data_IF_932681411864
#
_entry.id   IF_932681411864
#
_cell.length_a   1.000
_cell.length_b   1.000
_cell.length_c   1.000
_cell.angle_alpha   90.00
_cell.angle_beta   90.00
_cell.angle_gamma   90.00
#
_symmetry.space_group_name_H-M   'P 1'
#
loop_
_entity.id
_entity.type
_entity.pdbx_description
1 polymer ?
#
# COMPACT_ATOMS: atom_id res chain seq x y z
N UNK A 1 4.43 -7.53 26.24
CA UNK A 1 3.17 -7.69 24.88
C UNK A 1 3.02 -6.09 24.45
N UNK A 2 2.81 -6.09 22.80
CA UNK A 2 2.71 -4.57 22.29
C UNK A 2 1.70 -4.32 22.41
N UNK A 3 0.70 -3.45 23.33
CA UNK A 3 -0.39 -2.98 22.99
C UNK A 3 -1.25 -3.08 21.61
N UNK A 4 -2.67 -3.24 20.96
CA UNK A 4 -2.99 -3.06 19.85
C UNK A 4 -2.99 -1.73 19.06
N UNK A 5 -2.39 -1.60 18.62
CA UNK A 5 -2.68 -0.11 17.98
C UNK A 5 -3.51 0.20 17.20
N UNK A 6 -4.62 1.42 17.95
CA UNK A 6 -5.79 1.62 17.47
C UNK A 6 -6.02 1.79 15.97
N UNK A 7 -6.42 1.33 15.04
CA UNK A 7 -6.40 1.71 13.70
C UNK A 7 -6.80 3.42 13.64
N UNK A 8 -6.04 3.99 12.85
CA UNK A 8 -6.37 5.08 12.94
C UNK A 8 -7.48 5.69 11.79
N UNK A 9 -8.26 6.32 12.31
CA UNK A 9 -9.90 6.32 11.68
C UNK A 9 -9.70 6.43 9.84
N UNK A 10 -10.19 5.76 9.49
CA UNK A 10 -10.14 5.49 7.64
C UNK A 10 -10.57 6.74 6.85
N UNK A 11 -11.03 8.18 7.35
CA UNK A 11 -11.64 9.11 7.13
C UNK A 11 -10.73 10.14 6.61
N UNK A 12 -9.80 10.39 5.63
CA UNK A 12 -8.89 11.20 5.81
C UNK A 12 -7.24 11.06 5.58
N UNK A 13 -6.99 9.35 6.12
CA UNK A 13 -5.40 9.66 5.55
C UNK A 13 -4.69 9.94 4.38
N UNK A 14 -3.84 10.62 4.46
CA UNK A 14 -3.11 10.95 2.78
C UNK A 14 -2.60 9.80 2.68
N UNK A 15 -2.73 9.08 1.53
CA UNK A 15 -2.51 7.89 0.40
C UNK A 15 -1.38 8.60 0.07
N UNK A 16 -0.16 6.95 -0.55
CA UNK A 16 0.63 7.59 -1.20
C UNK A 16 0.54 5.93 -1.79
N UNK A 17 0.36 6.52 -3.11
CA UNK A 17 0.17 5.29 -3.91
C UNK A 17 1.53 5.15 -5.42
N UNK A 18 1.85 3.88 -5.41
CA UNK A 18 3.47 3.94 -5.63
C UNK A 18 2.87 3.02 -6.98
N UNK A 19 3.10 3.23 -8.34
CA UNK A 19 2.70 2.41 -9.57
C UNK A 19 3.56 2.02 -10.21
N UNK A 20 3.77 0.98 -10.92
CA UNK A 20 4.76 0.65 -11.79
C UNK A 20 6.44 -0.37 -11.42
N UNK A 21 6.36 -0.37 -9.97
CA UNK A 21 7.27 -0.60 -9.17
C UNK A 21 7.58 -2.11 -9.06
N UNK A 22 8.84 -2.86 -9.29
CA UNK A 22 8.81 -4.27 -8.98
C UNK A 22 8.85 -4.32 -7.29
N UNK A 23 8.02 -5.02 -6.88
CA UNK A 23 7.80 -5.24 -5.27
C UNK A 23 8.17 -6.71 -5.00
N UNK A 24 9.37 -6.78 -4.11
CA UNK A 24 9.42 -7.99 -3.35
C UNK A 24 8.52 -8.42 -1.91
N UNK A 25 7.59 -9.04 -1.52
CA UNK A 25 7.51 -9.16 -0.77
C UNK A 25 8.20 -10.22 0.53
N UNK A 26 8.37 -10.15 1.72
CA UNK A 26 9.14 -10.95 2.75
C UNK A 26 7.85 -11.37 3.38
N UNK A 27 6.85 -12.44 2.87
CA UNK A 27 6.09 -13.25 3.23
C UNK A 27 6.97 -14.52 2.88
N UNK A 28 6.32 -15.83 3.69
CA UNK A 28 7.15 -16.72 3.59
C UNK A 28 6.54 -17.64 1.89
N UNK A 29 6.07 -16.94 1.36
CA UNK A 29 6.10 -17.53 -0.27
C UNK A 29 7.27 -17.02 -1.13
N UNK A 30 7.66 -15.84 -0.64
CA UNK A 30 8.52 -15.18 -1.29
C UNK A 30 7.71 -14.28 -2.57
N UNK A 31 6.95 -13.64 -2.56
CA UNK A 31 5.83 -13.45 -3.32
C UNK A 31 6.57 -12.42 -4.12
N UNK A 32 7.14 -11.60 -5.31
CA UNK A 32 7.16 -11.03 -5.99
C UNK A 32 6.54 -10.64 -7.24
N UNK A 33 6.11 -8.96 -7.51
CA UNK A 33 5.13 -8.59 -8.75
C UNK A 33 6.41 -7.60 -8.96
N UNK A 34 6.71 -7.94 -10.68
CA UNK A 34 7.37 -7.72 -11.12
C UNK A 34 7.20 -5.99 -11.58
N UNK A 35 5.76 -6.01 -12.12
CA UNK A 35 5.60 -4.76 -11.84
C UNK A 35 4.00 -4.75 -11.23
N UNK A 36 4.06 -3.79 -10.17
CA UNK A 36 2.66 -3.84 -9.04
C UNK A 36 2.15 -2.16 -8.42
N UNK A 37 1.61 -2.19 -7.82
CA UNK A 37 1.14 -1.43 -7.38
C UNK A 37 1.22 -1.43 -5.63
N UNK A 38 1.50 -0.50 -4.63
CA UNK A 38 1.56 -0.50 -3.58
C UNK A 38 0.71 0.93 -2.77
N UNK A 39 -0.14 0.82 -2.06
CA UNK A 39 -0.86 2.23 -1.21
C UNK A 39 -0.73 2.02 0.28
N UNK A 40 0.28 2.80 0.28
CA UNK A 40 0.13 3.14 2.09
C UNK A 40 -0.87 4.40 2.74
N UNK A 41 -1.57 4.46 3.43
CA UNK A 41 -2.22 5.23 4.17
C UNK A 41 -1.76 5.52 5.39
N UNK A 42 -1.54 6.36 6.11
CA UNK A 42 -1.39 6.60 7.19
C UNK A 42 0.41 6.00 8.08
N UNK A 43 1.50 6.14 6.84
CA UNK A 43 2.74 5.29 7.38
C UNK A 43 1.88 3.92 7.40
N UNK A 44 0.96 2.87 6.87
CA UNK A 44 1.12 1.59 6.57
C UNK A 44 0.69 1.34 5.41
N UNK A 45 0.68 -0.02 5.00
CA UNK A 45 0.43 -0.23 3.88
C UNK A 45 -1.08 -1.19 3.83
N UNK A 46 -1.45 -0.19 2.82
CA UNK A 46 -3.00 -0.38 3.02
C UNK A 46 -3.25 -1.59 1.93
N UNK A 47 -3.02 -1.44 0.90
CA UNK A 47 -2.85 -3.07 -0.45
C UNK A 47 -1.62 -2.95 -1.09
N UNK A 48 -1.55 -3.86 -1.87
CA UNK A 48 -0.47 -4.13 -2.53
C UNK A 48 -0.66 -5.48 -4.17
N UNK A 49 -0.30 -5.33 -4.83
CA UNK A 49 -0.63 -6.49 -6.04
C UNK A 49 0.02 -6.19 -7.42
N UNK A 50 0.43 -6.90 -8.08
CA UNK A 50 0.20 -6.94 -9.30
C UNK A 50 -0.20 -5.75 -10.42
N UNK A 51 0.31 -5.31 -11.18
CA UNK A 51 -0.85 -4.34 -11.96
C UNK A 51 -0.88 -3.12 -11.30
N UNK A 52 -1.93 -2.18 -11.95
CA UNK A 52 -2.07 -0.75 -11.61
C UNK A 52 -2.79 -0.70 -10.19
N UNK A 53 -2.80 0.45 -9.73
CA UNK A 53 -3.32 0.74 -8.41
C UNK A 53 -4.95 1.09 -8.84
N UNK A 54 -5.64 0.46 -7.51
CA UNK A 54 -6.93 0.84 -7.14
C UNK A 54 -7.54 2.06 -8.24
N UNK A 55 -8.68 1.77 -8.69
CA UNK A 55 -9.25 3.46 -9.26
C UNK A 55 -10.15 4.14 -7.96
N UNK A 56 -10.59 5.27 -8.00
CA UNK A 56 -11.41 5.79 -6.90
C UNK A 56 -11.11 6.20 -5.39
N UNK A 57 -9.68 5.96 -5.62
CA UNK A 57 -8.97 6.07 -4.18
C UNK A 57 -8.96 7.62 -3.84
N UNK A 58 -9.07 8.13 -2.61
CA UNK A 58 -9.09 9.99 -2.36
C UNK A 58 -8.16 9.93 -1.50
N UNK A 59 -7.78 11.45 -1.35
CA UNK A 59 -6.40 11.77 -1.09
C UNK A 59 -5.36 11.34 -1.25
N UNK A 60 -5.35 10.98 -2.71
CA UNK A 60 -3.79 10.32 -3.21
C UNK A 60 -2.88 11.15 -3.71
N UNK A 61 -1.53 11.19 -3.18
CA UNK A 61 -0.46 11.28 -4.38
C UNK A 61 -0.24 10.16 -4.77
N UNK A 62 0.34 10.10 -6.02
CA UNK A 62 0.91 9.36 -7.00
C UNK A 62 2.67 9.54 -7.44
N UNK A 63 2.85 8.34 -7.03
CA UNK A 63 4.70 7.83 -7.55
C UNK A 63 4.36 6.37 -8.66
N UNK A 64 5.73 6.93 -9.31
CA UNK A 64 6.30 6.10 -10.35
C UNK A 64 7.64 5.84 -10.04
#
# INVERSE_FOLDING_TARGET
MAAPATPGTADGAERLVIENAHIATVDAAGTEYAHGHLVVAGGRIEALGAGPAPEGLTGVTRRV
#
